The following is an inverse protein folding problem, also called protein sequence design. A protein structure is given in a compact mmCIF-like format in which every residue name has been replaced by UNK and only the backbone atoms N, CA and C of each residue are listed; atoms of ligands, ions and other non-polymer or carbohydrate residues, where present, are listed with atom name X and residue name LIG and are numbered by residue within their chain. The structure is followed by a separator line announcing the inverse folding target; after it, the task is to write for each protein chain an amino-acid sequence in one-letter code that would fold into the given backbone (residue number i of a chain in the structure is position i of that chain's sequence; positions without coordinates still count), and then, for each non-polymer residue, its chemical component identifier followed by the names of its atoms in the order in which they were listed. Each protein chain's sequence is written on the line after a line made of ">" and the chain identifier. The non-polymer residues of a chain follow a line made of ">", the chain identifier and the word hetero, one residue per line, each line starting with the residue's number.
data_IF_685757083154
#
_entry.id   IF_685757083154
#
_cell.length_a   1.000
_cell.length_b   1.000
_cell.length_c   1.000
_cell.angle_alpha   90.00
_cell.angle_beta   90.00
_cell.angle_gamma   90.00
#
_symmetry.space_group_name_H-M   'P 1'
#
loop_
_entity.id
_entity.type
_entity.pdbx_description
1 polymer ?
#
# COMPACT_ATOMS: atom_id res chain seq x y z
N UNK A 1 -3.79 9.63 -25.64
CA UNK A 1 -3.62 10.38 -24.77
C UNK A 1 -3.83 9.99 -23.69
N UNK A 2 -2.71 9.65 -22.65
CA UNK A 2 -3.00 9.05 -20.88
C UNK A 2 -3.45 10.32 -20.39
N UNK A 3 -5.30 10.60 -20.02
CA UNK A 3 -5.57 11.51 -19.60
C UNK A 3 -5.86 10.96 -18.17
N UNK A 4 -4.39 11.34 -17.38
CA UNK A 4 -4.30 10.78 -15.85
C UNK A 4 -3.46 9.84 -15.73
N UNK A 5 -2.19 9.58 -16.31
CA UNK A 5 -1.29 8.80 -16.18
C UNK A 5 -1.64 7.20 -15.99
N UNK A 6 -2.81 6.74 -15.73
CA UNK A 6 -2.80 5.47 -16.06
C UNK A 6 -1.93 4.69 -16.76
N UNK A 7 -1.36 3.69 -15.75
CA UNK A 7 -0.37 2.73 -16.03
C UNK A 7 1.26 3.60 -16.04
N UNK A 8 0.99 4.57 -15.64
CA UNK A 8 1.98 5.07 -15.93
C UNK A 8 3.14 4.86 -14.18
N UNK A 9 4.62 4.40 -14.43
CA UNK A 9 5.84 4.25 -13.27
C UNK A 9 5.88 5.45 -12.95
N UNK A 10 5.25 6.10 -11.99
CA UNK A 10 6.11 7.65 -11.28
C UNK A 10 7.20 7.81 -10.48
N UNK A 11 7.20 6.39 -9.90
CA UNK A 11 8.53 6.16 -9.07
C UNK A 11 8.35 5.12 -8.27
N UNK A 12 9.67 4.62 -7.79
CA UNK A 12 9.97 3.00 -6.73
C UNK A 12 9.71 3.52 -5.54
N UNK A 13 9.03 2.81 -4.66
CA UNK A 13 8.55 3.06 -2.87
C UNK A 13 8.56 2.07 -2.47
N UNK A 14 9.47 1.73 -1.09
CA UNK A 14 9.14 0.73 -0.19
C UNK A 14 8.02 0.74 0.88
N UNK A 15 7.10 2.05 0.73
CA UNK A 15 6.35 2.38 2.08
C UNK A 15 5.10 1.65 1.93
N UNK A 16 4.75 1.04 0.85
CA UNK A 16 3.67 0.39 0.03
C UNK A 16 3.55 0.11 -1.08
N UNK A 17 2.75 -1.42 -1.21
CA UNK A 17 2.41 -2.24 -2.09
C UNK A 17 0.52 -2.65 -2.52
N UNK A 18 0.17 -1.81 -3.64
CA UNK A 18 -1.28 -2.23 -4.13
C UNK A 18 -1.27 -2.94 -4.78
N UNK A 19 -1.91 -4.28 -4.92
CA UNK A 19 -2.07 -5.67 -5.98
C UNK A 19 -3.35 -5.07 -6.26
N UNK A 20 -4.27 -4.41 -7.35
CA UNK A 20 -5.50 -3.58 -7.36
C UNK A 20 -5.94 -5.39 -8.56
N UNK A 21 -5.06 -6.20 -8.77
CA UNK A 21 -6.03 -7.25 -9.27
C UNK A 21 -6.50 -8.32 -8.80
N UNK A 22 -5.89 -8.42 -7.43
CA UNK A 22 -5.97 -9.55 -6.39
C UNK A 22 -6.72 -8.61 -5.01
N UNK A 23 -6.73 -7.32 -4.88
CA UNK A 23 -7.73 -6.79 -4.06
C UNK A 23 -6.73 -6.64 -2.65
N UNK A 24 -4.94 -6.74 -2.97
CA UNK A 24 -4.79 -6.54 -1.72
C UNK A 24 -3.44 -5.51 -1.48
N UNK A 25 -3.69 -4.73 -0.07
CA UNK A 25 -3.16 -3.69 0.09
C UNK A 25 -1.95 -4.21 1.15
N UNK A 26 -0.20 -3.39 1.19
CA UNK A 26 0.95 -4.08 1.83
C UNK A 26 1.24 -2.62 1.80
N UNK A 27 1.30 -2.60 3.22
CA UNK A 27 2.10 -1.84 4.23
C UNK A 27 3.79 -2.01 5.27
N UNK A 28 4.66 -1.57 4.37
CA UNK A 28 5.86 -1.73 4.72
C UNK A 28 6.65 -3.11 5.28
N UNK A 29 5.36 -4.22 4.39
CA UNK A 29 5.86 -5.64 4.20
C UNK A 29 5.09 -6.15 4.82
N UNK A 30 3.97 -5.62 6.05
CA UNK A 30 2.24 -6.35 6.50
C UNK A 30 1.18 -5.70 5.36
N UNK A 31 0.40 -6.95 5.65
CA UNK A 31 -0.79 -6.76 5.00
C UNK A 31 -1.87 -6.21 6.22
N UNK A 32 -2.46 -5.18 4.85
CA UNK A 32 -3.29 -4.23 5.77
C UNK A 32 -4.61 -4.68 6.69
N UNK A 33 -4.64 -5.73 6.49
CA UNK A 33 -5.87 -6.91 7.55
C UNK A 33 -5.29 -7.00 8.50
N UNK A 34 -3.73 -7.68 8.95
CA UNK A 34 -3.66 -8.11 9.88
C UNK A 34 -2.72 -6.24 10.91
N UNK A 35 -2.86 -5.49 10.02
CA UNK A 35 -2.29 -4.40 10.50
C UNK A 35 -3.56 -4.12 11.39
N UNK A 36 -4.84 -3.61 10.81
CA UNK A 36 -6.28 -3.26 11.42
C UNK A 36 -6.63 -4.38 12.43
N UNK A 37 -6.42 -5.59 12.53
CA UNK A 37 -6.39 -6.48 13.78
C UNK A 37 -5.91 -6.07 14.70
N UNK A 38 -4.32 -5.97 14.65
CA UNK A 38 -3.28 -6.14 16.03
C UNK A 38 -3.02 -4.75 16.09
N UNK A 39 -2.63 -3.82 14.98
CA UNK A 39 -1.80 -2.66 15.71
C UNK A 39 -2.85 -1.55 15.78
N UNK A 40 -2.32 -0.77 17.09
CA UNK A 40 -2.87 1.17 16.97
C UNK A 40 -2.43 1.57 15.59
N UNK A 41 -3.26 3.19 15.24
CA UNK A 41 -2.98 3.76 14.53
C UNK A 41 -1.31 4.59 15.13
N UNK A 42 -0.88 4.47 15.75
CA UNK A 42 0.31 5.00 16.59
C UNK A 42 1.24 4.06 16.09
N UNK A 43 1.03 2.82 16.29
CA UNK A 43 1.84 1.66 16.16
C UNK A 43 2.15 1.73 14.70
N UNK A 44 1.16 1.43 13.59
CA UNK A 44 1.29 1.25 11.99
C UNK A 44 1.73 2.71 11.43
N UNK A 45 2.00 3.94 11.81
CA UNK A 45 2.36 5.20 11.71
C UNK A 45 4.02 4.94 12.18
N UNK A 46 4.61 4.35 12.67
CA UNK A 46 5.67 4.29 13.00
C UNK A 46 6.59 3.18 12.32
N UNK A 47 5.98 2.58 11.37
CA UNK A 47 6.46 1.60 10.45
C UNK A 47 7.57 2.43 9.63
#
# INVERSE_FOLDING_TARGET
>A
MSEGLEGVIAAHTVLSDVDGQAGRLTIRGYAVEDLAHRATFEDVAHL
#
